data_IF_741937270538
#
_entry.id   IF_741937270538
#
_cell.length_a   1.000
_cell.length_b   1.000
_cell.length_c   1.000
_cell.angle_alpha   90.00
_cell.angle_beta   90.00
_cell.angle_gamma   90.00
#
_symmetry.space_group_name_H-M   'P 1'
#
loop_
_entity.id
_entity.type
_entity.pdbx_description
1 polymer ?
#
# COMPACT_ATOMS: atom_id res chain seq x y z
N UNK A 1 -7.65 -31.07 18.78
CA UNK A 1 -6.65 -30.10 18.03
C UNK A 1 -6.84 -28.81 17.67
N UNK A 2 -6.01 -27.89 18.83
CA UNK A 2 -6.21 -26.64 19.14
C UNK A 2 -5.54 -25.79 17.98
N UNK A 3 -6.40 -24.98 17.02
CA UNK A 3 -6.26 -23.69 16.16
C UNK A 3 -5.84 -22.63 16.75
N UNK A 4 -4.61 -22.84 17.64
CA UNK A 4 -4.14 -21.65 18.09
C UNK A 4 -3.84 -20.49 17.05
N UNK A 5 -4.40 -19.19 17.24
CA UNK A 5 -4.98 -18.03 16.72
C UNK A 5 -3.57 -17.11 17.23
N UNK A 6 -2.56 -17.45 15.67
CA UNK A 6 -0.67 -16.84 16.02
C UNK A 6 -1.97 -15.52 15.89
N UNK A 7 -2.34 -14.46 17.33
CA UNK A 7 -2.20 -12.81 16.63
C UNK A 7 -0.50 -12.27 16.23
N UNK A 8 -0.66 -11.97 14.91
CA UNK A 8 0.43 -11.67 14.24
C UNK A 8 0.49 -10.50 15.63
N UNK A 9 1.71 -9.98 16.13
CA UNK A 9 2.34 -9.23 17.01
C UNK A 9 2.73 -8.42 16.18
N UNK A 10 1.22 -7.38 15.59
CA UNK A 10 1.57 -5.83 15.41
C UNK A 10 2.07 -5.28 16.49
N UNK A 11 3.88 -4.87 15.99
CA UNK A 11 4.78 -4.05 16.56
C UNK A 11 3.73 -3.10 17.40
N UNK A 12 3.25 -2.44 18.36
CA UNK A 12 3.07 -1.46 18.77
C UNK A 12 4.15 -0.54 18.41
N UNK A 13 4.16 0.72 17.53
CA UNK A 13 5.02 1.64 17.29
C UNK A 13 4.74 2.33 18.55
N UNK A 14 4.97 2.08 19.78
CA UNK A 14 5.61 2.99 20.74
C UNK A 14 6.56 4.13 20.54
N UNK A 15 6.46 5.09 20.04
CA UNK A 15 7.29 6.26 19.54
C UNK A 15 7.75 6.65 21.08
N UNK A 16 8.33 5.84 21.75
CA UNK A 16 9.21 6.00 23.28
C UNK A 16 9.47 7.70 23.12
N UNK A 17 8.48 8.38 24.27
CA UNK A 17 8.92 9.72 24.06
C UNK A 17 10.67 10.25 24.47
N UNK A 18 11.59 10.42 23.80
CA UNK A 18 12.79 10.51 23.64
C UNK A 18 12.57 11.41 24.43
N UNK A 19 12.43 12.04 25.63
CA UNK A 19 12.66 12.46 26.71
C UNK A 19 14.07 13.38 26.81
N UNK A 20 14.90 12.54 26.47
CA UNK A 20 16.29 13.72 25.90
C UNK A 20 16.48 14.53 24.80
N UNK A 21 15.63 14.42 23.94
CA UNK A 21 15.42 15.98 23.17
C UNK A 21 14.94 16.73 23.83
N UNK A 22 13.77 17.03 24.66
CA UNK A 22 13.34 18.03 25.41
C UNK A 22 14.19 18.78 26.25
N UNK A 23 14.97 17.88 26.90
CA UNK A 23 15.76 18.11 27.99
C UNK A 23 16.69 18.97 27.41
N UNK A 24 17.22 18.71 26.19
CA UNK A 24 18.45 18.71 24.97
C UNK A 24 18.34 20.33 24.90
N UNK A 25 16.99 20.94 24.24
CA UNK A 25 16.26 21.40 23.94
C UNK A 25 16.29 22.61 25.23
N UNK A 26 15.63 22.26 26.06
CA UNK A 26 15.04 23.00 27.88
C UNK A 26 16.75 22.92 27.85
N UNK A 27 17.72 22.52 28.14
CA UNK A 27 19.10 22.81 28.49
C UNK A 27 20.19 23.76 27.26
N UNK A 28 19.82 24.07 26.20
CA UNK A 28 20.41 24.88 24.49
C UNK A 28 19.35 26.29 25.48
N UNK A 29 18.11 26.34 25.31
CA UNK A 29 17.71 27.36 25.89
C UNK A 29 17.93 28.40 27.62
N UNK A 30 18.04 27.47 28.32
CA UNK A 30 18.79 27.83 29.75
C UNK A 30 19.99 28.37 29.49
N UNK A 31 21.17 27.83 28.53
CA UNK A 31 22.39 28.28 28.45
C UNK A 31 22.32 29.21 27.47
N UNK A 32 21.72 29.88 26.33
CA UNK A 32 21.44 30.88 25.81
C UNK A 32 20.67 32.14 26.65
N UNK A 33 19.71 31.81 27.21
CA UNK A 33 19.54 33.10 28.02
C UNK A 33 20.42 33.42 29.05
N UNK A 34 21.40 32.27 29.66
CA UNK A 34 22.55 32.73 30.66
C UNK A 34 23.64 33.54 29.74
N UNK A 35 24.05 33.51 28.80
CA UNK A 35 25.19 33.51 28.18
C UNK A 35 24.74 35.16 27.49
N UNK A 36 23.32 35.27 27.35
CA UNK A 36 22.75 36.82 26.80
C UNK A 36 22.84 37.46 28.03
N UNK A 37 22.26 36.96 29.27
CA UNK A 37 22.40 37.83 30.41
C UNK A 37 24.11 37.96 30.54
N UNK A 38 24.78 37.29 30.68
CA UNK A 38 25.89 37.46 31.41
C UNK A 38 26.70 38.34 30.25
N UNK A 39 26.47 38.32 28.87
CA UNK A 39 27.05 39.24 27.65
C UNK A 39 26.59 41.16 27.60
N UNK A 40 25.06 40.86 27.61
CA UNK A 40 24.17 41.68 27.64
C UNK A 40 23.61 42.25 29.15
N UNK A 41 24.48 42.49 30.22
CA UNK A 41 23.74 42.38 31.46
C UNK A 41 22.30 43.99 31.30
N UNK A 42 22.19 44.57 30.81
CA UNK A 42 21.37 45.90 30.41
C UNK A 42 20.19 44.68 30.10
N UNK A 43 20.08 43.70 29.27
CA UNK A 43 18.95 43.15 29.12
C UNK A 43 18.15 42.55 29.99
N UNK A 44 18.69 42.34 31.66
CA UNK A 44 17.97 41.76 32.76
C UNK A 44 18.26 42.91 33.81
N UNK A 45 18.81 44.23 33.77
CA UNK A 45 18.99 45.15 34.75
C UNK A 45 17.80 45.74 35.46
N UNK A 46 16.96 45.78 34.56
CA UNK A 46 15.41 46.65 35.07
C UNK A 46 14.44 45.34 34.91
N UNK A 47 13.35 45.40 36.10
CA UNK A 47 12.49 44.51 36.11
C UNK A 47 11.36 44.08 34.75
N UNK A 48 11.38 45.45 33.97
CA UNK A 48 10.34 45.52 32.77
C UNK A 48 11.13 44.55 32.01
N UNK A 49 12.56 44.88 31.59
CA UNK A 49 13.47 44.54 30.53
C UNK A 49 13.81 42.92 30.81
N UNK A 50 14.12 42.40 32.32
CA UNK A 50 13.84 41.12 32.59
C UNK A 50 12.77 40.41 31.99
N UNK A 51 11.80 40.88 32.71
CA UNK A 51 10.24 40.12 31.71
C UNK A 51 10.47 40.33 30.34
N UNK A 52 10.78 40.81 29.73
CA UNK A 52 10.42 40.83 27.89
C UNK A 52 11.63 39.72 27.74
N UNK A 53 12.67 39.76 28.12
CA UNK A 53 14.06 38.92 27.96
C UNK A 53 13.32 37.47 28.46
N UNK A 54 12.69 37.22 29.68
CA UNK A 54 12.71 35.84 30.09
C UNK A 54 11.65 35.35 28.97
N UNK A 55 10.52 36.16 28.82
CA UNK A 55 9.42 35.77 28.23
C UNK A 55 9.48 35.78 26.67
N UNK A 56 10.35 36.15 25.72
CA UNK A 56 11.08 36.14 24.93
C UNK A 56 11.52 34.63 24.90
N UNK A 57 12.66 34.33 25.85
CA UNK A 57 13.27 32.84 25.77
C UNK A 57 12.15 31.60 25.99
N UNK A 58 10.90 32.30 26.81
CA UNK A 58 10.32 31.15 26.91
C UNK A 58 9.11 30.52 26.01
N UNK A 59 8.86 31.73 25.26
CA UNK A 59 8.37 31.79 23.90
C UNK A 59 9.13 31.12 23.16
N UNK A 60 10.19 31.54 22.75
CA UNK A 60 11.36 30.31 21.39
C UNK A 60 11.41 29.16 21.79
N UNK A 61 11.38 28.76 23.80
CA UNK A 61 11.14 27.50 23.88
C UNK A 61 10.40 26.45 23.33
N UNK A 62 8.86 27.34 23.84
CA UNK A 62 7.85 26.69 23.65
C UNK A 62 7.48 26.41 21.89
N UNK A 63 8.06 27.19 21.13
CA UNK A 63 8.18 27.10 19.58
C UNK A 63 9.18 26.23 19.31
N UNK A 64 10.08 26.28 19.48
CA UNK A 64 11.27 24.51 19.44
C UNK A 64 10.68 23.60 19.79
N UNK A 65 10.11 23.50 21.07
CA UNK A 65 9.51 22.29 21.63
C UNK A 65 8.00 21.83 20.72
N UNK A 66 7.55 22.79 20.15
CA UNK A 66 6.55 22.41 19.42
C UNK A 66 6.77 21.94 17.40
N UNK A 67 7.70 22.53 17.12
CA UNK A 67 8.68 22.43 16.39
C UNK A 67 9.08 20.97 16.39
N UNK A 68 9.77 20.50 17.71
CA UNK A 68 10.38 19.04 17.77
C UNK A 68 9.49 17.82 17.79
N UNK A 69 8.01 18.33 18.54
CA UNK A 69 6.88 17.54 18.60
C UNK A 69 5.94 17.32 16.98
N UNK A 70 6.01 18.60 16.16
CA UNK A 70 5.53 18.16 14.74
C UNK A 70 6.45 17.40 14.03
N UNK A 71 7.55 17.49 13.91
CA UNK A 71 8.40 16.62 13.20
C UNK A 71 8.87 15.44 14.04
N UNK A 72 8.45 15.03 15.08
CA UNK A 72 7.94 13.83 15.58
C UNK A 72 7.00 12.87 15.37
N UNK A 73 5.88 13.28 15.21
CA UNK A 73 4.49 13.41 14.53
C UNK A 73 4.64 12.45 13.22
N UNK A 74 5.16 13.62 12.31
CA UNK A 74 5.30 13.10 11.06
C UNK A 74 6.07 11.78 10.83
N UNK A 75 7.14 12.05 11.34
CA UNK A 75 7.94 10.74 11.24
C UNK A 75 7.40 9.73 12.02
N UNK A 76 6.48 9.33 13.29
CA UNK A 76 5.55 8.54 13.53
C UNK A 76 4.27 8.33 12.42
N UNK A 77 3.65 9.19 11.52
CA UNK A 77 2.64 9.28 10.99
C UNK A 77 3.75 8.44 9.86
N UNK A 78 4.58 8.66 9.23
CA UNK A 78 5.43 7.80 8.33
C UNK A 78 5.88 6.65 8.10
N UNK A 79 6.03 5.73 9.28
CA UNK A 79 6.53 4.89 10.06
C UNK A 79 5.09 3.92 9.85
N UNK A 80 3.99 4.61 10.65
CA UNK A 80 2.72 3.87 10.52
C UNK A 80 2.06 4.02 9.45
N UNK A 81 1.72 4.34 8.52
CA UNK A 81 1.73 4.71 6.74
C UNK A 81 2.87 3.33 6.42
N UNK A 82 4.08 3.27 6.54
CA UNK A 82 4.40 2.20 6.01
C UNK A 82 4.40 0.93 6.33
N UNK A 83 4.53 0.96 7.90
CA UNK A 83 3.52 -0.39 8.11
C UNK A 83 2.20 -0.62 7.82
N UNK A 84 1.68 0.30 7.56
CA UNK A 84 0.00 -0.05 7.08
C UNK A 84 -0.03 -0.77 5.41
N UNK A 85 0.94 0.17 4.90
CA UNK A 85 1.17 0.04 3.44
C UNK A 85 1.97 -1.57 3.21
N UNK A 86 2.87 -2.52 4.29
CA UNK A 86 3.46 -3.65 4.23
C UNK A 86 2.15 -4.38 4.67
N UNK A 87 1.42 -4.38 5.45
CA UNK A 87 0.38 -4.75 6.20
C UNK A 87 -0.93 -5.14 4.69
N UNK A 88 -0.84 -3.85 4.01
CA UNK A 88 -2.27 -4.19 2.66
C UNK A 88 -1.36 -4.67 1.84
N UNK A 89 -0.19 -4.96 1.42
CA UNK A 89 0.10 -6.00 0.44
C UNK A 89 0.73 -7.59 0.98
N UNK A 90 0.87 -7.50 2.16
CA UNK A 90 1.03 -8.75 3.16
C UNK A 90 -0.35 -9.34 3.03
N UNK A 91 -1.51 -8.69 3.16
CA UNK A 91 -2.91 -9.23 3.21
C UNK A 91 -3.45 -9.47 1.36
N UNK A 92 -2.97 -8.49 0.83
CA UNK A 92 -3.22 -8.68 -1.26
C UNK A 92 -2.64 -9.77 -1.09
N UNK A 93 -1.65 -10.39 -1.30
CA UNK A 93 -0.84 -11.03 -1.58
C UNK A 93 -1.77 -12.79 -1.87
N UNK A 94 -2.47 -13.30 -0.30
CA UNK A 94 -3.09 -14.51 -0.39
C UNK A 94 -4.30 -14.17 -0.96
N UNK A 95 -4.91 -13.46 -1.30
CA UNK A 95 -6.11 -12.75 -2.21
C UNK A 95 -6.02 -13.18 -3.42
N UNK A 96 -4.73 -12.29 -3.69
CA UNK A 96 -4.36 -12.17 -5.26
C UNK A 96 -4.17 -13.68 -5.98
N UNK A 97 -3.55 -14.60 -5.33
CA UNK A 97 -3.40 -15.80 -5.43
C UNK A 97 -4.40 -16.91 -5.82
N UNK A 98 -5.20 -16.45 -4.51
CA UNK A 98 -6.76 -17.79 -4.96
C UNK A 98 -7.25 -16.99 -5.74
N UNK A 99 -6.87 -15.50 -6.12
CA UNK A 99 -8.08 -15.38 -7.57
C UNK A 99 -7.47 -15.53 -8.67
N UNK A 100 -6.31 -15.54 -8.77
CA UNK A 100 -5.59 -16.10 -10.09
C UNK A 100 -5.90 -17.69 -10.35
N UNK A 101 -5.58 -18.12 -9.03
CA UNK A 101 -5.78 -19.97 -9.35
C UNK A 101 -7.08 -20.16 -9.56
N UNK A 102 -7.76 -19.46 -9.37
CA UNK A 102 -9.75 -19.72 -9.38
C UNK A 102 -9.60 -19.22 -11.08
N UNK A 103 -9.13 -17.93 -11.28
CA UNK A 103 -9.49 -17.66 -13.10
C UNK A 103 -8.92 -18.54 -13.52
N UNK A 104 -7.68 -19.15 -13.71
CA UNK A 104 -6.56 -20.03 -14.22
C UNK A 104 -8.06 -21.25 -14.47
N UNK A 105 -8.16 -22.04 -13.71
CA UNK A 105 -8.98 -22.68 -12.87
C UNK A 105 -10.03 -22.58 -14.08
N UNK A 106 -10.91 -21.73 -14.02
CA UNK A 106 -12.64 -21.17 -14.87
C UNK A 106 -11.80 -20.94 -16.15
N UNK A 107 -10.91 -21.09 -16.77
CA UNK A 107 -9.78 -20.41 -18.33
C UNK A 107 -10.24 -21.84 -18.27
N UNK A 108 -9.16 -22.76 -17.89
CA UNK A 108 -9.33 -23.83 -18.04
C UNK A 108 -10.38 -24.83 -18.47
N UNK A 109 -11.76 -24.65 -17.91
CA UNK A 109 -12.91 -25.21 -17.99
C UNK A 109 -13.48 -24.57 -19.23
N UNK A 110 -13.03 -23.63 -19.54
CA UNK A 110 -13.72 -23.20 -20.55
C UNK A 110 -13.03 -23.40 -22.03
N UNK A 111 -11.36 -23.61 -21.69
CA UNK A 111 -11.14 -24.01 -23.11
C UNK A 111 -11.09 -25.82 -23.09
N UNK A 112 -11.34 -26.19 -22.24
CA UNK A 112 -11.78 -27.66 -22.28
C UNK A 112 -13.06 -28.05 -23.28
N UNK A 113 -13.79 -27.19 -22.66
CA UNK A 113 -15.53 -27.40 -23.63
C UNK A 113 -15.32 -26.92 -25.07
N UNK A 114 -14.03 -25.53 -25.22
CA UNK A 114 -14.00 -25.63 -26.81
C UNK A 114 -13.52 -26.59 -27.83
N UNK A 115 -12.15 -26.98 -26.96
CA UNK A 115 -11.46 -28.23 -27.57
C UNK A 115 -12.02 -29.43 -27.80
N UNK A 116 -13.51 -29.75 -27.08
CA UNK A 116 -13.94 -30.77 -27.02
C UNK A 116 -15.91 -30.55 -27.97
N UNK A 117 -15.61 -29.21 -28.74
CA UNK A 117 -16.33 -29.46 -29.78
C UNK A 117 -17.48 -28.44 -29.26
N UNK A 118 -17.70 -28.57 -27.71
CA UNK A 118 -18.98 -27.52 -27.28
C UNK A 118 -18.83 -26.13 -27.00
N UNK A 119 -20.11 -25.69 -27.13
CA UNK A 119 -20.15 -23.94 -26.91
C UNK A 119 -19.74 -24.14 -25.28
N UNK A 120 -19.18 -22.84 -24.86
CA UNK A 120 -19.13 -22.53 -23.04
C UNK A 120 -20.26 -21.72 -23.24
N UNK A 121 -20.94 -22.16 -21.96
CA UNK A 121 -21.65 -21.49 -21.67
C UNK A 121 -21.28 -19.58 -20.95
N UNK A 122 -22.26 -19.10 -20.71
CA UNK A 122 -22.20 -17.67 -20.65
C UNK A 122 -21.68 -17.49 -19.48
N UNK A 123 -22.21 -18.59 -18.24
CA UNK A 123 -21.76 -17.89 -16.97
C UNK A 123 -20.94 -18.38 -16.76
N UNK A 124 -19.40 -19.19 -17.25
CA UNK A 124 -18.26 -19.50 -16.91
C UNK A 124 -17.63 -18.16 -17.93
N UNK A 125 -17.64 -17.85 -18.74
CA UNK A 125 -16.85 -16.73 -19.57
C UNK A 125 -17.51 -15.42 -18.50
N UNK A 126 -18.51 -15.10 -18.30
CA UNK A 126 -18.86 -14.17 -17.55
C UNK A 126 -18.21 -13.95 -15.98
N UNK A 127 -17.64 -15.37 -15.50
CA UNK A 127 -16.71 -15.70 -14.28
C UNK A 127 -15.24 -15.20 -14.51
N UNK A 128 -15.16 -15.49 -15.82
CA UNK A 128 -13.75 -15.50 -16.58
C UNK A 128 -13.59 -13.64 -16.39
N UNK A 129 -14.36 -12.77 -16.94
CA UNK A 129 -14.19 -11.11 -17.25
C UNK A 129 -14.33 -11.07 -15.79
N UNK A 130 -14.91 -11.28 -14.76
CA UNK A 130 -14.72 -10.96 -13.31
C UNK A 130 -13.33 -11.18 -12.77
N UNK A 131 -13.32 -12.05 -12.43
CA UNK A 131 -11.82 -12.95 -11.82
C UNK A 131 -10.70 -12.44 -12.97
N UNK A 132 -10.47 -12.25 -14.28
CA UNK A 132 -9.22 -11.43 -14.66
C UNK A 132 -9.23 -9.94 -14.90
N UNK A 133 -10.49 -9.19 -14.58
CA UNK A 133 -10.57 -7.95 -14.31
C UNK A 133 -10.49 -7.91 -12.88
N UNK A 134 -10.52 -8.29 -11.92
CA UNK A 134 -9.97 -8.58 -10.13
C UNK A 134 -8.37 -8.45 -10.53
N UNK A 135 -7.95 -9.73 -10.79
CA UNK A 135 -6.79 -9.65 -11.00
C UNK A 135 -5.93 -8.69 -11.26
N UNK A 136 -6.32 -8.46 -13.08
CA UNK A 136 -5.24 -7.19 -13.50
C UNK A 136 -5.60 -5.57 -13.20
N UNK A 137 -6.79 -5.38 -12.27
CA UNK A 137 -7.40 -4.01 -11.85
C UNK A 137 -6.44 -2.51 -12.29
N UNK A 138 -5.26 -3.12 -11.92
CA UNK A 138 -4.57 -1.86 -12.29
C UNK A 138 -4.04 -1.73 -13.69
N UNK A 139 -3.89 -2.80 -14.60
CA UNK A 139 -3.83 -2.62 -15.96
C UNK A 139 -5.39 -1.89 -16.85
N UNK A 140 -6.49 -2.38 -15.97
CA UNK A 140 -7.52 -1.76 -16.81
C UNK A 140 -7.55 0.08 -16.51
N UNK A 141 -6.39 0.45 -16.00
CA UNK A 141 -6.68 2.05 -15.69
C UNK A 141 -6.09 2.46 -17.11
N UNK A 142 -4.85 1.49 -17.92
CA UNK A 142 -4.65 1.93 -19.32
C UNK A 142 -6.00 1.28 -20.24
N UNK A 143 -5.76 2.25 -20.94
CA UNK A 143 -6.87 1.87 -22.35
C UNK A 143 -6.39 1.14 -23.54
N UNK A 144 -4.80 1.06 -23.21
CA UNK A 144 -4.20 0.09 -24.29
C UNK A 144 -3.51 -0.90 -24.00
N UNK A 145 -4.39 -1.56 -22.50
CA UNK A 145 -3.49 -2.67 -21.91
C UNK A 145 -3.49 -4.02 -22.83
N UNK A 146 -3.07 -4.84 -23.08
CA UNK A 146 -3.08 -6.16 -23.79
C UNK A 146 -4.11 -6.90 -23.25
N UNK A 147 -4.47 -6.87 -21.53
CA UNK A 147 -5.12 -7.68 -20.66
C UNK A 147 -6.48 -6.93 -20.85
N UNK A 148 -6.85 -5.44 -21.61
CA UNK A 148 -8.01 -4.82 -21.64
C UNK A 148 -8.79 -5.43 -23.09
N UNK A 149 -7.29 -5.68 -24.31
CA UNK A 149 -8.11 -6.24 -25.47
C UNK A 149 -8.03 -7.13 -25.21
N UNK A 150 -7.75 -8.84 -24.64
CA UNK A 150 -8.26 -9.93 -24.50
C UNK A 150 -9.26 -10.05 -23.78
N UNK A 151 -9.43 -8.92 -22.74
CA UNK A 151 -10.92 -8.87 -22.19
C UNK A 151 -12.36 -8.84 -23.17
N UNK A 152 -11.89 -7.57 -23.82
CA UNK A 152 -12.88 -6.86 -24.99
C UNK A 152 -13.35 -8.51 -25.87
N UNK A 153 -12.06 -9.42 -26.22
CA UNK A 153 -12.45 -10.53 -27.31
C UNK A 153 -13.32 -11.34 -26.67
N UNK A 154 -13.18 -11.41 -25.05
CA UNK A 154 -14.30 -12.56 -24.23
C UNK A 154 -15.72 -11.53 -24.23
N UNK A 155 -15.41 -10.45 -24.11
CA UNK A 155 -16.42 -9.65 -23.85
C UNK A 155 -17.48 -9.92 -24.95
N UNK A 156 -16.72 -9.41 -26.47
CA UNK A 156 -17.65 -9.99 -27.58
C UNK A 156 -18.22 -10.55 -28.01
N UNK A 157 -17.49 -12.26 -27.52
CA UNK A 157 -17.87 -13.79 -27.92
C UNK A 157 -18.86 -14.04 -26.72
N UNK A 158 -18.70 -13.56 -25.44
CA UNK A 158 -20.31 -13.57 -25.07
C UNK A 158 -21.57 -12.37 -25.73
N UNK A 159 -21.24 -11.05 -26.01
CA UNK A 159 -22.38 -10.36 -26.78
C UNK A 159 -23.19 -10.86 -27.83
N UNK A 160 -21.71 -11.48 -28.71
CA UNK A 160 -22.16 -11.98 -30.27
C UNK A 160 -23.01 -13.56 -30.55
N UNK A 161 -23.20 -13.81 -29.78
CA UNK A 161 -23.48 -15.22 -29.05
C UNK A 161 -22.72 -16.35 -30.31
N UNK A 162 -21.43 -16.83 -29.73
CA UNK A 162 -20.71 -17.61 -29.83
C UNK A 162 -20.78 -18.37 -31.40
N UNK A 163 -20.46 -17.43 -32.42
CA UNK A 163 -20.39 -17.70 -33.92
C UNK A 163 -18.73 -18.19 -33.84
N UNK A 164 -19.20 -19.73 -34.23
CA UNK A 164 -17.71 -20.96 -34.62
C UNK A 164 -16.76 -20.11 -35.49
N UNK A 165 -17.05 -18.84 -35.96
CA UNK A 165 -15.48 -18.12 -36.29
C UNK A 165 -15.01 -17.67 -35.26
N UNK A 166 -15.31 -17.41 -34.17
CA UNK A 166 -15.09 -17.04 -33.13
C UNK A 166 -14.11 -17.45 -31.93
N UNK A 167 -14.32 -19.28 -32.17
CA UNK A 167 -13.91 -19.93 -30.88
C UNK A 167 -12.15 -20.23 -31.60
N UNK A 168 -12.19 -20.34 -32.43
CA UNK A 168 -10.14 -20.04 -32.32
C UNK A 168 -9.80 -19.24 -31.61
N UNK A 169 -10.69 -17.52 -31.99
CA UNK A 169 -10.04 -16.47 -31.49
C UNK A 169 -10.17 -16.87 -29.88
N UNK A 170 -11.18 -16.96 -29.41
CA UNK A 170 -11.39 -16.77 -27.67
C UNK A 170 -10.39 -18.05 -27.50
N UNK A 171 -10.23 -19.45 -27.58
CA UNK A 171 -9.23 -20.46 -27.78
C UNK A 171 -7.90 -19.83 -27.33
N UNK A 172 -7.19 -18.50 -28.27
CA UNK A 172 -6.37 -17.81 -28.51
C UNK A 172 -5.85 -17.33 -27.72
N UNK A 173 -7.19 -16.20 -27.18
CA UNK A 173 -7.23 -15.63 -26.30
C UNK A 173 -7.25 -16.05 -24.93
N UNK A 174 -7.74 -17.20 -24.91
CA UNK A 174 -7.56 -17.75 -23.31
C UNK A 174 -6.31 -18.14 -22.67
N UNK A 175 -5.79 -19.04 -23.94
CA UNK A 175 -4.26 -19.67 -23.94
C UNK A 175 -3.20 -18.27 -22.94
N UNK A 176 -3.93 -17.30 -23.90
CA UNK A 176 -3.11 -15.74 -23.77
C UNK A 176 -3.40 -15.67 -22.24
N UNK A 177 -4.14 -15.29 -21.76
CA UNK A 177 -4.84 -15.19 -20.77
C UNK A 177 -4.54 -15.99 -19.38
N UNK A 178 -4.57 -17.41 -19.62
CA UNK A 178 -3.79 -18.44 -19.01
C UNK A 178 -2.11 -18.39 -18.93
N UNK A 179 -1.28 -17.96 -19.84
CA UNK A 179 0.45 -17.28 -19.95
C UNK A 179 0.53 -16.18 -19.00
N UNK A 180 -0.61 -15.02 -19.03
CA UNK A 180 -0.31 -13.86 -18.05
C UNK A 180 -0.65 -13.88 -16.72
N UNK A 181 -1.93 -14.99 -16.53
CA UNK A 181 -1.67 -15.67 -15.07
C UNK A 181 -0.44 -16.62 -14.45
N UNK A 182 0.12 -17.13 -15.23
CA UNK A 182 1.11 -17.99 -15.16
C UNK A 182 2.30 -16.95 -14.49
N UNK A 183 2.93 -16.10 -15.35
CA UNK A 183 3.67 -15.16 -15.26
C UNK A 183 3.09 -14.62 -13.91
N UNK A 184 2.00 -13.80 -13.62
CA UNK A 184 1.79 -13.16 -12.31
C UNK A 184 1.91 -13.96 -11.01
N UNK A 185 1.62 -15.35 -11.26
CA UNK A 185 1.95 -15.96 -9.95
C UNK A 185 2.88 -16.88 -9.75
N UNK A 186 3.68 -16.68 -10.90
CA UNK A 186 5.06 -16.97 -10.32
C UNK A 186 5.97 -15.58 -10.03
N UNK A 187 5.65 -14.63 -10.11
CA UNK A 187 6.17 -13.22 -9.22
C UNK A 187 5.71 -13.33 -8.38
N UNK A 188 4.27 -13.47 -7.83
CA UNK A 188 3.66 -13.60 -6.62
C UNK A 188 4.40 -14.46 -5.88
N UNK A 189 5.07 -15.89 -6.34
CA UNK A 189 5.50 -16.59 -5.71
C UNK A 189 7.02 -16.16 -5.13
N UNK A 190 7.79 -15.65 -6.32
CA UNK A 190 8.96 -15.23 -6.25
C UNK A 190 8.97 -14.10 -5.26
N UNK A 191 8.05 -12.92 -4.84
CA UNK A 191 8.30 -11.83 -3.98
C UNK A 191 7.56 -12.44 -2.43
N UNK A 192 6.87 -13.79 -2.28
CA UNK A 192 6.97 -14.35 -1.07
C UNK A 192 8.00 -15.08 -0.48
N UNK A 193 9.45 -15.59 -1.35
CA UNK A 193 9.96 -16.24 -1.36
C UNK A 193 11.01 -15.32 -0.65
N UNK A 194 11.20 -14.15 -1.00
CA UNK A 194 12.40 -13.30 -0.52
C UNK A 194 12.11 -12.22 0.97
N UNK A 195 10.42 -12.62 0.99
CA UNK A 195 10.48 -11.88 2.34
C UNK A 195 10.51 -13.16 3.36
#
# INVERSE_FOLDING_TARGET
>A
MDHGTQTADIPAFAVTPNRGVHIVTFAATVISFLAVSLGWPELVGNPIQAFGTGGFFLTAFGLLFSIVEVMRAQSAALAAKEAARRAGNLARTPYNMRDVSECMTVIESVTHALNHGGSPRQQPLSRVIKLYTAVFQSAYADDGSLQRIRLGVVQTYVAVKALKTGEHLLTRTLSEMLSDLAALGGQIASEVNEQ
#
